data_IF_738351047738
#
_entry.id   IF_738351047738
#
_cell.length_a   1.000
_cell.length_b   1.000
_cell.length_c   1.000
_cell.angle_alpha   90.00
_cell.angle_beta   90.00
_cell.angle_gamma   90.00
#
_symmetry.space_group_name_H-M   'P 1'
#
loop_
_entity.id
_entity.type
_entity.pdbx_description
1 polymer ?
#
# COMPACT_ATOMS: atom_id res chain seq x y z
N UNK A 1 4.33 -3.27 19.43
CA UNK A 1 4.18 -4.83 19.64
C UNK A 1 5.79 -5.25 19.28
N UNK A 2 6.39 -4.41 18.66
CA UNK A 2 7.43 -4.62 18.04
C UNK A 2 7.41 -5.87 17.07
N UNK A 3 6.19 -6.03 16.04
CA UNK A 3 6.54 -7.03 15.11
C UNK A 3 6.68 -5.84 13.98
N UNK A 4 7.58 -6.92 12.72
CA UNK A 4 8.51 -6.33 11.72
C UNK A 4 7.07 -6.49 10.49
N UNK A 5 7.01 -5.79 9.96
CA UNK A 5 6.23 -5.23 8.55
C UNK A 5 6.71 -5.24 7.26
N UNK A 6 6.88 -6.00 6.13
CA UNK A 6 7.53 -6.24 5.00
C UNK A 6 6.41 -6.32 3.88
N UNK A 7 6.80 -5.29 2.65
CA UNK A 7 5.79 -5.30 1.45
C UNK A 7 6.70 -6.50 0.88
N UNK A 8 6.66 -7.12 -0.08
CA UNK A 8 6.44 -8.09 -1.70
C UNK A 8 5.94 -7.53 -2.45
N UNK A 9 6.62 -6.77 -2.84
CA UNK A 9 5.47 -5.99 -3.85
C UNK A 9 4.75 -6.44 -4.96
N UNK A 10 5.32 -7.65 -6.13
CA UNK A 10 5.29 -8.81 -6.35
C UNK A 10 6.41 -9.08 -7.05
N UNK A 11 5.90 -10.29 -7.67
CA UNK A 11 6.83 -10.98 -8.44
C UNK A 11 5.78 -12.03 -9.87
N UNK A 12 5.95 -11.48 -10.66
CA UNK A 12 4.89 -11.85 -12.02
C UNK A 12 5.59 -12.96 -12.63
N UNK A 13 7.06 -12.93 -12.39
CA UNK A 13 7.72 -13.97 -13.04
C UNK A 13 8.08 -15.64 -12.11
N UNK A 14 7.16 -15.76 -11.04
CA UNK A 14 7.08 -16.55 -10.09
C UNK A 14 6.85 -17.86 -10.11
N UNK A 15 6.98 -18.84 -10.65
CA UNK A 15 6.46 -20.19 -11.00
C UNK A 15 6.33 -21.35 -9.79
N UNK A 16 6.83 -21.00 -8.53
CA UNK A 16 6.61 -21.77 -7.40
C UNK A 16 6.67 -21.30 -6.42
N UNK A 17 5.48 -21.62 -6.01
CA UNK A 17 4.87 -21.54 -4.55
C UNK A 17 5.53 -22.13 -3.01
N UNK A 18 5.43 -20.66 -2.19
CA UNK A 18 5.97 -21.48 -0.66
C UNK A 18 4.66 -20.75 -0.31
N UNK A 19 4.96 -20.86 1.51
CA UNK A 19 4.33 -20.26 2.27
C UNK A 19 3.99 -19.04 2.37
N UNK A 20 4.91 -18.02 2.15
CA UNK A 20 5.54 -16.95 2.12
C UNK A 20 4.90 -16.39 0.97
N UNK A 21 5.33 -17.15 -0.08
CA UNK A 21 4.87 -17.07 -1.61
C UNK A 21 3.62 -17.46 -2.12
N UNK A 22 2.47 -17.37 -2.36
CA UNK A 22 1.57 -18.57 -2.08
C UNK A 22 0.87 -18.57 -3.54
N UNK A 23 1.32 -17.71 -4.57
CA UNK A 23 0.82 -16.97 -5.86
C UNK A 23 2.09 -17.62 -6.83
N UNK A 24 1.63 -18.56 -7.98
CA UNK A 24 2.56 -18.12 -8.84
C UNK A 24 2.00 -17.02 -10.08
N UNK A 25 2.94 -16.35 -10.69
CA UNK A 25 2.77 -14.67 -11.36
C UNK A 25 2.04 -14.35 -10.38
N UNK A 26 2.36 -13.81 -9.42
CA UNK A 26 1.98 -13.19 -8.12
C UNK A 26 2.14 -11.48 -9.02
N UNK A 27 1.21 -10.91 -9.32
CA UNK A 27 1.09 -9.45 -10.09
C UNK A 27 0.41 -8.23 -8.85
N UNK A 28 0.02 -9.19 -7.67
CA UNK A 28 -0.67 -7.93 -6.76
C UNK A 28 0.36 -7.75 -5.21
N UNK A 29 0.79 -8.54 -4.85
CA UNK A 29 2.07 -8.56 -3.99
C UNK A 29 1.29 -8.99 -2.59
N UNK A 30 2.34 -8.68 -1.74
CA UNK A 30 1.46 -8.91 -0.30
C UNK A 30 2.46 -8.44 0.97
N UNK A 31 1.72 -8.17 2.05
CA UNK A 31 2.65 -8.00 3.01
C UNK A 31 2.65 -8.74 4.13
N UNK A 32 4.28 -9.69 4.59
CA UNK A 32 4.19 -10.18 5.87
C UNK A 32 4.44 -9.98 6.72
N UNK A 33 4.02 -10.27 7.98
CA UNK A 33 4.35 -9.56 9.30
C UNK A 33 5.10 -10.64 10.16
N UNK A 34 6.06 -10.33 10.61
CA UNK A 34 6.70 -11.40 11.85
C UNK A 34 7.02 -11.17 12.98
N UNK A 35 7.31 -11.29 14.14
CA UNK A 35 7.51 -11.22 15.51
C UNK A 35 8.58 -11.84 16.01
N UNK A 36 9.41 -11.39 16.51
CA UNK A 36 10.86 -12.49 17.17
C UNK A 36 10.26 -12.68 18.20
N UNK A 37 11.04 -14.21 18.67
CA UNK A 37 11.03 -15.28 20.01
C UNK A 37 11.34 -14.66 21.33
N UNK A 38 10.08 -14.37 21.90
CA UNK A 38 10.46 -13.41 23.11
C UNK A 38 10.22 -12.21 23.00
N UNK A 39 9.93 -11.43 21.44
CA UNK A 39 9.80 -9.82 22.00
C UNK A 39 11.19 -9.09 21.61
N UNK A 40 12.32 -10.10 21.49
CA UNK A 40 13.62 -9.94 21.35
C UNK A 40 13.93 -9.76 19.85
N UNK A 41 14.46 -8.68 19.09
CA UNK A 41 15.26 -8.12 17.90
C UNK A 41 16.30 -8.93 17.60
N UNK A 42 17.15 -9.32 18.73
CA UNK A 42 18.08 -10.58 18.58
C UNK A 42 18.13 -11.79 17.80
N UNK A 43 16.82 -12.19 18.39
CA UNK A 43 16.61 -13.74 18.53
C UNK A 43 16.49 -14.08 16.73
N UNK A 44 16.69 -15.07 16.78
CA UNK A 44 16.93 -15.92 15.57
C UNK A 44 15.77 -16.58 14.86
N UNK A 45 14.72 -16.51 15.76
CA UNK A 45 13.18 -17.77 15.45
C UNK A 45 12.45 -16.71 15.47
N UNK A 46 11.80 -16.48 14.79
CA UNK A 46 10.24 -15.56 14.22
C UNK A 46 9.10 -16.45 14.36
N UNK A 47 7.88 -16.37 14.61
CA UNK A 47 6.49 -16.47 14.28
C UNK A 47 5.48 -15.01 13.55
N UNK A 48 5.30 -15.77 12.03
CA UNK A 48 5.04 -15.26 10.63
C UNK A 48 3.68 -15.18 10.09
N UNK A 49 2.75 -14.19 9.89
CA UNK A 49 1.59 -14.14 8.82
C UNK A 49 1.83 -13.49 7.68
N UNK A 50 0.63 -13.83 6.89
CA UNK A 50 0.84 -12.87 5.51
C UNK A 50 -0.13 -11.92 6.08
N UNK A 51 0.07 -10.73 6.72
CA UNK A 51 -0.99 -9.68 7.22
C UNK A 51 -2.13 -9.42 6.27
N UNK A 52 -1.51 -9.37 4.82
CA UNK A 52 -2.80 -9.04 3.69
C UNK A 52 -1.84 -9.77 2.29
N UNK A 53 -2.59 -10.47 1.75
CA UNK A 53 -2.48 -10.45 0.67
C UNK A 53 -3.33 -9.52 -0.35
N UNK A 54 -2.58 -9.02 -1.00
CA UNK A 54 -3.28 -8.02 -2.15
C UNK A 54 -3.51 -8.34 -3.18
N UNK A 55 -5.04 -8.11 -3.75
CA UNK A 55 -5.41 -8.89 -5.27
C UNK A 55 -7.37 -7.73 -5.42
N UNK A 56 -7.68 -8.75 -6.17
CA UNK A 56 -8.57 -7.95 -7.08
C UNK A 56 -9.78 -8.70 -6.90
N UNK A 57 -11.05 -8.58 -5.79
CA UNK A 57 -12.07 -9.04 -5.67
C UNK A 57 -13.27 -8.56 -7.17
N UNK A 58 -13.00 -7.54 -7.66
CA UNK A 58 -13.39 -6.59 -8.46
C UNK A 58 -13.74 -7.95 -9.98
N UNK A 59 -12.53 -7.96 -10.26
CA UNK A 59 -12.00 -9.25 -11.83
C UNK A 59 -12.36 -10.46 -11.20
N UNK A 60 -11.41 -11.20 -9.67
CA UNK A 60 -11.85 -12.31 -9.63
C UNK A 60 -12.58 -12.47 -8.11
N UNK A 61 -13.90 -12.84 -8.20
CA UNK A 61 -14.99 -12.74 -7.56
C UNK A 61 -15.36 -13.82 -6.17
N UNK A 62 -14.55 -14.85 -7.00
CA UNK A 62 -14.42 -16.26 -6.49
C UNK A 62 -13.45 -15.93 -5.06
N UNK A 63 -13.53 -15.75 -3.66
CA UNK A 63 -12.83 -15.74 -2.81
C UNK A 63 -11.97 -17.14 -2.55
N UNK A 64 -11.79 -18.18 -3.12
CA UNK A 64 -10.93 -19.44 -3.65
C UNK A 64 -9.79 -19.05 -4.32
N UNK A 65 -10.11 -17.90 -5.32
CA UNK A 65 -8.82 -17.90 -6.01
C UNK A 65 -7.89 -16.48 -5.54
N UNK A 66 -6.99 -17.17 -5.28
CA UNK A 66 -6.25 -16.12 -4.30
C UNK A 66 -5.47 -14.89 -5.04
N UNK A 67 -5.77 -14.71 -6.06
CA UNK A 67 -5.91 -13.38 -7.09
C UNK A 67 -6.74 -12.40 -6.88
N UNK A 68 -8.23 -12.91 -5.93
CA UNK A 68 -8.77 -12.14 -4.92
C UNK A 68 -8.15 -11.35 -4.06
N UNK A 69 -7.13 -11.51 -3.13
CA UNK A 69 -6.62 -11.33 -2.52
C UNK A 69 -7.19 -12.24 -1.10
N UNK A 70 -6.43 -11.58 0.22
CA UNK A 70 -6.82 -12.10 1.25
C UNK A 70 -8.82 -11.55 1.63
N UNK A 71 -9.37 -11.78 2.76
CA UNK A 71 -10.63 -11.40 3.53
C UNK A 71 -10.43 -9.84 3.45
N UNK A 72 -9.34 -9.39 4.15
CA UNK A 72 -9.51 -7.69 4.68
C UNK A 72 -9.13 -7.04 2.71
N UNK A 73 -9.05 -7.74 2.07
CA UNK A 73 -8.95 -6.81 0.50
C UNK A 73 -10.35 -7.09 0.04
N UNK A 74 -11.33 -5.73 -0.27
CA UNK A 74 -12.52 -5.99 -0.75
C UNK A 74 -12.93 -5.06 -1.84
N UNK A 75 -13.93 -4.85 -2.24
CA UNK A 75 -13.87 -4.10 -3.77
C UNK A 75 -13.80 -2.74 -3.46
N UNK A 76 -14.11 -2.07 -1.73
CA UNK A 76 -13.89 -0.96 -2.06
C UNK A 76 -12.10 -0.31 -1.38
N UNK A 77 -11.83 -1.19 -1.26
CA UNK A 77 -10.35 -0.90 -0.78
C UNK A 77 -9.01 -1.59 -1.33
N UNK A 78 -9.68 -2.33 -2.21
CA UNK A 78 -8.72 -3.23 -3.43
C UNK A 78 -7.74 -2.36 -3.86
N UNK A 79 -6.28 -3.18 -3.91
CA UNK A 79 -4.59 -2.09 -4.30
C UNK A 79 -4.14 -3.36 -4.87
N UNK A 80 -2.84 -2.88 -5.51
CA UNK A 80 -1.84 -3.56 -6.19
C UNK A 80 -0.18 -3.16 -6.19
N UNK A 81 0.52 -4.25 -5.45
CA UNK A 81 1.81 -3.75 -5.57
C UNK A 81 1.99 -2.79 -4.16
N UNK A 82 2.18 -3.17 -2.96
CA UNK A 82 2.00 -2.23 -1.72
C UNK A 82 3.78 -2.13 -2.04
N UNK A 83 3.92 -1.05 -1.61
CA UNK A 83 5.41 -0.83 -1.26
C UNK A 83 6.27 -0.04 -0.11
N UNK A 84 5.90 1.17 0.01
CA UNK A 84 6.21 2.11 1.23
C UNK A 84 5.29 1.75 2.56
N UNK A 85 6.08 1.54 3.39
CA UNK A 85 5.33 1.82 4.65
C UNK A 85 5.52 2.14 5.58
N UNK A 86 4.95 2.76 6.78
CA UNK A 86 5.01 3.54 7.80
C UNK A 86 4.29 3.20 8.99
N UNK A 87 4.57 3.44 10.21
CA UNK A 87 4.06 3.74 11.29
C UNK A 87 3.65 4.76 11.75
N UNK A 88 2.49 5.53 12.41
CA UNK A 88 2.70 6.72 13.18
C UNK A 88 2.62 6.42 14.21
N UNK A 89 2.55 7.30 15.65
CA UNK A 89 2.45 6.91 17.03
C UNK A 89 1.22 6.32 17.81
N UNK A 90 0.25 6.66 16.82
CA UNK A 90 -1.27 5.87 17.29
C UNK A 90 -0.91 4.41 17.20
N UNK A 91 0.44 4.09 16.18
CA UNK A 91 0.38 2.30 15.75
C UNK A 91 -0.40 2.36 14.73
N UNK A 92 -0.58 2.97 13.80
CA UNK A 92 -1.34 2.93 12.46
C UNK A 92 -0.31 2.26 11.48
N UNK A 93 -0.81 1.51 10.62
CA UNK A 93 -0.03 1.12 9.47
C UNK A 93 -0.51 1.52 8.30
N UNK A 94 0.46 2.21 7.98
CA UNK A 94 0.41 3.43 6.29
C UNK A 94 1.15 2.88 5.34
N UNK A 95 0.64 2.21 3.86
CA UNK A 95 0.74 1.63 3.10
C UNK A 95 0.91 2.32 1.66
N UNK A 96 1.82 2.42 1.42
CA UNK A 96 1.95 2.96 -0.20
C UNK A 96 2.03 2.35 -0.95
N UNK A 97 1.33 2.25 -2.12
CA UNK A 97 1.71 1.57 -4.09
C UNK A 97 2.57 1.96 -4.27
N UNK A 98 3.08 1.44 -5.44
CA UNK A 98 4.20 1.19 -6.53
C UNK A 98 3.60 0.14 -7.69
N UNK A 99 1.80 0.24 -7.99
CA UNK A 99 1.32 -0.56 -8.65
C UNK A 99 1.26 0.05 -10.00
N UNK A 100 0.30 -0.89 -10.71
CA UNK A 100 -0.21 -0.90 -11.91
C UNK A 100 -1.47 0.01 -12.15
N UNK A 101 -1.01 1.35 -12.88
CA UNK A 101 -2.52 2.38 -12.68
C UNK A 101 -3.85 2.16 -14.06
N UNK A 102 -3.20 1.21 -14.81
CA UNK A 102 -3.64 1.20 -16.02
C UNK A 102 -5.46 1.09 -15.72
N UNK A 103 -6.34 0.67 -14.55
CA UNK A 103 -7.32 0.93 -14.48
C UNK A 103 -8.44 -0.29 -15.25
N UNK A 104 -7.53 -1.14 -15.81
CA UNK A 104 -8.23 -2.13 -16.65
C UNK A 104 -7.44 -3.84 -16.54
N UNK A 105 -8.39 -4.67 -17.20
CA UNK A 105 -7.43 -6.24 -16.92
C UNK A 105 -7.78 -6.29 -15.29
N UNK A 106 -7.13 -7.27 -15.49
CA UNK A 106 -6.00 -7.63 -14.20
C UNK A 106 -6.45 -5.91 -13.19
N UNK A 107 -6.13 -5.19 -13.28
CA UNK A 107 -6.22 -3.76 -11.87
C UNK A 107 -7.24 -3.10 -12.51
N UNK A 108 -8.36 -3.70 -12.84
CA UNK A 108 -9.93 -2.80 -13.29
C UNK A 108 -10.29 -2.88 -11.72
N UNK A 109 -10.78 -1.49 -11.59
CA UNK A 109 -11.13 -0.80 -10.21
C UNK A 109 -10.13 -0.17 -9.21
N UNK A 110 -9.22 -0.39 -9.81
CA UNK A 110 -8.13 -0.23 -8.68
C UNK A 110 -7.57 1.38 -8.42
N UNK A 111 -7.90 1.86 -9.65
CA UNK A 111 -7.23 3.43 -10.15
C UNK A 111 -5.67 3.53 -10.17
N UNK A 112 -5.61 4.96 -9.84
CA UNK A 112 -3.97 5.30 -9.61
C UNK A 112 -3.40 4.83 -8.42
N UNK A 113 -2.14 4.71 -8.21
CA UNK A 113 -1.54 4.70 -6.99
C UNK A 113 -1.87 5.90 -5.79
N UNK A 114 -1.96 5.09 -4.56
CA UNK A 114 -2.50 5.01 -3.40
C UNK A 114 -1.91 5.11 -2.64
N UNK A 115 -2.22 5.51 -1.00
CA UNK A 115 -1.95 5.43 0.39
C UNK A 115 -3.11 4.85 1.02
N UNK A 116 -2.93 3.64 1.53
CA UNK A 116 -4.00 3.11 2.61
C UNK A 116 -3.59 2.76 3.79
N UNK A 117 -4.76 3.09 4.85
CA UNK A 117 -4.42 3.10 6.32
C UNK A 117 -5.02 1.74 6.52
N UNK A 118 -4.37 1.05 7.41
CA UNK A 118 -4.42 -0.42 8.56
C UNK A 118 -4.35 -0.25 9.74
N UNK A 119 -5.44 -1.05 10.55
CA UNK A 119 -5.53 -1.22 11.81
C UNK A 119 -4.56 -2.74 11.52
N UNK A 120 -3.18 -2.86 12.43
CA UNK A 120 -2.77 -4.23 12.81
C UNK A 120 -3.17 -5.15 13.71
N UNK A 121 -3.80 -4.81 14.49
CA UNK A 121 -4.73 -5.41 15.25
C UNK A 121 -5.90 -5.73 14.48
N UNK A 122 -6.57 -5.56 14.32
CA UNK A 122 -8.07 -5.94 13.40
C UNK A 122 -7.33 -6.14 12.29
N UNK A 123 -6.63 -5.72 11.47
CA UNK A 123 -6.27 -6.00 10.08
C UNK A 123 -7.09 -4.97 8.97
N UNK A 124 -8.24 -4.40 9.67
CA UNK A 124 -8.86 -3.27 8.31
C UNK A 124 -7.88 -2.33 8.09
N UNK A 125 -8.19 -2.30 6.70
CA UNK A 125 -7.62 -1.55 5.65
C UNK A 125 -8.36 -0.98 5.32
N UNK A 126 -8.45 0.49 5.13
CA UNK A 126 -9.33 1.46 4.13
C UNK A 126 -8.32 2.60 3.27
N UNK A 127 -8.67 2.71 2.04
CA UNK A 127 -7.93 4.00 1.66
C UNK A 127 -8.00 4.94 1.52
N UNK A 128 -6.58 5.74 1.63
CA UNK A 128 -6.62 7.42 2.65
C UNK A 128 -7.12 8.13 1.20
N UNK A 129 -5.61 7.98 0.21
CA UNK A 129 -5.21 8.78 -0.52
C UNK A 129 -5.00 8.12 -1.97
N UNK A 130 -5.67 8.98 -2.72
CA UNK A 130 -5.32 8.46 -4.74
C UNK A 130 -4.60 9.72 -5.23
N UNK A 131 -3.37 9.25 -5.43
CA UNK A 131 -2.26 10.03 -6.06
C UNK A 131 -2.99 10.46 -7.85
N UNK A 132 -2.27 11.71 -8.50
CA UNK A 132 -2.22 12.25 -9.55
C UNK A 132 -2.18 11.08 -10.60
N UNK A 133 -1.87 11.16 -12.01
CA UNK A 133 -1.66 10.05 -12.83
C UNK A 133 -0.46 9.36 -12.95
N UNK A 134 -0.39 8.61 -13.33
CA UNK A 134 0.62 7.90 -13.64
C UNK A 134 2.26 8.07 -12.76
N UNK A 135 1.96 8.45 -11.07
CA UNK A 135 2.88 8.30 -10.10
C UNK A 135 2.77 7.50 -9.32
N UNK A 136 3.81 7.00 -9.17
CA UNK A 136 3.29 6.03 -7.65
C UNK A 136 3.60 7.15 -6.64
N UNK A 137 3.07 6.22 -5.14
CA UNK A 137 2.91 7.20 -3.52
C UNK A 137 4.21 6.45 -3.07
N UNK A 138 5.21 7.43 -2.44
CA UNK A 138 6.02 7.27 -1.82
C UNK A 138 6.80 7.69 -1.03
N UNK A 139 7.48 7.49 0.32
CA UNK A 139 7.84 7.95 1.42
C UNK A 139 6.74 9.29 2.17
N UNK A 140 6.57 8.68 3.21
CA UNK A 140 6.18 9.53 4.02
C UNK A 140 6.49 9.55 5.32
N UNK A 141 6.44 10.86 6.03
CA UNK A 141 7.04 11.21 7.62
C UNK A 141 5.54 12.16 8.06
N UNK A 142 5.79 12.45 9.44
CA UNK A 142 4.87 12.61 10.15
C UNK A 142 5.44 14.19 11.18
N UNK A 143 4.87 15.76 11.16
CA UNK A 143 5.52 16.09 12.33
C UNK A 143 5.18 14.87 13.80
N UNK A 144 5.64 15.79 15.02
CA UNK A 144 5.95 15.11 16.26
C UNK A 144 4.19 15.10 16.46
N UNK A 145 3.86 15.75 16.80
CA UNK A 145 2.00 15.95 17.34
C UNK A 145 0.95 14.82 16.15
N UNK A 146 1.35 14.44 15.20
CA UNK A 146 0.80 13.64 14.20
C UNK A 146 -0.30 14.44 13.44
N UNK A 147 -0.29 16.29 13.42
CA UNK A 147 -1.15 16.66 12.84
C UNK A 147 -0.85 17.17 11.21
N UNK A 148 -0.03 16.74 10.84
CA UNK A 148 0.88 17.25 9.96
C UNK A 148 1.61 15.55 9.56
N UNK A 149 0.81 15.56 7.36
CA UNK A 149 1.63 14.51 7.19
C UNK A 149 2.38 14.75 6.21
N UNK A 150 3.42 14.51 5.72
CA UNK A 150 3.96 14.94 4.29
C UNK A 150 4.12 13.31 3.72
N UNK A 151 3.71 12.96 2.42
CA UNK A 151 3.99 12.10 1.13
C UNK A 151 4.37 12.45 0.12
N UNK A 152 5.35 11.84 -0.56
CA UNK A 152 5.92 11.72 -2.16
C UNK A 152 4.93 11.53 -3.16
N UNK A 153 4.85 12.38 -3.92
CA UNK A 153 4.19 11.90 -5.25
C UNK A 153 5.33 11.82 -6.48
N UNK A 154 5.83 10.13 -6.53
CA UNK A 154 7.26 10.46 -7.73
C UNK A 154 6.94 10.62 -9.00
N UNK A 155 7.21 11.22 -9.89
CA UNK A 155 7.44 10.79 -11.65
C UNK A 155 5.48 10.90 -11.92
N UNK A 156 4.91 11.92 -11.36
CA UNK A 156 3.45 11.95 -12.03
C UNK A 156 3.69 12.54 -13.97
N UNK A 157 3.19 11.63 -14.31
CA UNK A 157 2.90 11.47 -15.83
C UNK A 157 4.67 10.98 -16.62
N UNK A 158 4.74 9.56 -15.83
CA UNK A 158 5.90 9.13 -16.63
C UNK A 158 5.90 8.28 -17.92
N UNK A 159 4.19 8.25 -18.15
CA UNK A 159 3.39 8.05 -19.86
C UNK A 159 3.44 9.52 -20.51
N UNK A 160 3.60 10.26 -19.93
CA UNK A 160 3.54 12.07 -20.18
C UNK A 160 1.87 12.23 -20.20
N UNK A 161 0.96 11.95 -19.61
CA UNK A 161 0.06 11.86 -19.39
C UNK A 161 -0.77 13.14 -17.76
N UNK A 162 0.42 13.03 -17.34
CA UNK A 162 0.27 14.03 -16.51
C UNK A 162 0.47 15.99 -16.32
N UNK A 163 -0.04 17.03 -16.15
CA UNK A 163 0.34 18.02 -15.69
C UNK A 163 0.77 18.30 -14.19
N UNK A 164 0.09 17.77 -13.49
CA UNK A 164 0.33 17.66 -11.77
C UNK A 164 1.87 18.34 -11.47
N UNK A 165 1.81 19.52 -10.40
CA UNK A 165 0.72 19.72 -10.15
C UNK A 165 0.16 21.55 -10.51
N UNK A 166 0.67 21.89 -11.03
CA UNK A 166 0.38 23.20 -11.33
C UNK A 166 -1.25 22.70 -12.44
N UNK A 167 -0.84 21.75 -13.20
CA UNK A 167 -2.29 21.15 -14.77
C UNK A 167 -1.89 22.29 -15.45
N UNK A 168 -3.44 22.42 -16.27
CA UNK A 168 -2.79 22.76 -17.89
C UNK A 168 -2.24 21.69 -18.67
N UNK A 169 -1.45 22.58 -19.50
CA UNK A 169 -0.04 22.05 -20.21
C UNK A 169 1.11 22.58 -19.58
N UNK A 170 1.47 22.44 -17.86
CA UNK A 170 2.70 22.25 -17.06
C UNK A 170 3.24 21.22 -17.09
N UNK A 171 4.64 21.03 -17.53
CA UNK A 171 5.61 20.20 -17.50
C UNK A 171 4.67 19.42 -15.93
N UNK A 172 4.80 18.45 -15.95
CA UNK A 172 4.41 17.23 -14.29
C UNK A 172 5.69 17.52 -13.76
N UNK A 173 5.49 17.07 -12.29
CA UNK A 173 6.87 17.56 -11.68
C UNK A 173 6.52 16.69 -10.12
N UNK A 174 7.46 16.05 -9.57
CA UNK A 174 7.37 15.11 -8.21
C UNK A 174 7.36 16.38 -7.54
N UNK A 175 6.82 15.96 -6.46
CA UNK A 175 6.63 16.96 -4.70
C UNK A 175 6.48 15.90 -3.88
N UNK A 176 6.50 16.87 -2.24
CA UNK A 176 6.16 15.90 -1.39
C UNK A 176 4.52 17.20 -1.16
N UNK A 177 3.92 16.23 -1.10
CA UNK A 177 2.30 17.15 -0.48
C UNK A 177 2.31 17.36 1.25
N UNK A 178 1.32 18.45 1.61
CA UNK A 178 1.40 18.47 3.11
C UNK A 178 -0.13 17.98 3.08
N UNK A 179 -0.78 17.00 4.01
CA UNK A 179 -1.80 16.42 4.35
C UNK A 179 -1.83 17.06 5.35
N UNK A 180 -3.17 17.63 6.12
CA UNK A 180 -4.03 18.02 6.99
C UNK A 180 -5.17 18.13 7.39
N UNK A 181 -5.85 17.95 9.06
CA UNK A 181 -7.34 17.97 8.60
C UNK A 181 -7.99 19.59 8.73
N UNK A 182 -8.90 19.87 8.56
CA UNK A 182 -9.28 21.13 8.24
C UNK A 182 -9.47 21.40 9.76
N UNK A 183 -10.43 20.45 10.64
CA UNK A 183 -10.13 20.81 11.89
C UNK A 183 -8.84 21.07 13.07
N UNK A 184 -7.73 20.44 12.31
CA UNK A 184 -6.31 20.84 12.94
C UNK A 184 -6.11 19.47 13.96
N UNK A 185 -6.94 18.59 13.66
CA UNK A 185 -6.63 17.07 14.54
C UNK A 185 -5.35 15.95 13.81
N UNK A 186 -5.29 15.45 14.34
CA UNK A 186 -4.59 14.35 14.25
C UNK A 186 -4.64 13.28 13.24
N UNK A 187 -4.12 13.24 12.00
CA UNK A 187 -4.38 12.75 10.75
C UNK A 187 -4.59 11.49 11.52
N UNK A 188 -5.42 11.04 10.54
CA UNK A 188 -6.13 9.46 10.37
C UNK A 188 -7.06 8.65 11.69
N UNK A 189 -7.42 9.96 12.11
CA UNK A 189 -8.56 10.03 13.56
C UNK A 189 -9.89 10.59 13.26
#
# INVERSE_FOLDING_TARGET
TGEVYATLTNNSGRSVTDDANPRTANRYGQIVRWRETGGDAAALTFEWDIFVLAGNPNVYPDRSNLKSGSDNVTVDNTFNSPDGLAFDDAGRLWIETDGNYSNSGEYAGQGNNQMLCADPATKEIRRFFTGPKECEITGVTFTPDSKTMFINIQHPGEGGNSNWPEGGSARPRSATIIITKNDGGVIGT
#
